data_IF_592625741476
#
_entry.id   IF_592625741476
#
_cell.length_a   1.000
_cell.length_b   1.000
_cell.length_c   1.000
_cell.angle_alpha   90.00
_cell.angle_beta   90.00
_cell.angle_gamma   90.00
#
_symmetry.space_group_name_H-M   'P 1'
#
loop_
_entity.id
_entity.type
_entity.pdbx_description
1 polymer ?
#
# COMPACT_ATOMS: atom_id res chain seq x y z
N UNK A 1 -5.41 -22.11 13.70
CA UNK A 1 -4.19 -21.83 12.68
C UNK A 1 -4.63 -20.78 11.78
N UNK A 2 -4.01 -19.82 11.66
CA UNK A 2 -4.40 -18.50 10.68
C UNK A 2 -4.36 -19.00 9.31
N UNK A 3 -5.40 -18.84 8.42
CA UNK A 3 -5.27 -19.07 7.00
C UNK A 3 -4.77 -17.54 6.25
N UNK A 4 -3.41 -17.37 5.92
CA UNK A 4 -4.03 -16.25 5.18
C UNK A 4 -4.25 -15.98 4.29
N UNK A 5 -4.69 -17.03 3.43
CA UNK A 5 -5.88 -16.43 1.51
C UNK A 5 -7.28 -16.19 2.39
N UNK A 6 -8.01 -17.09 3.64
CA UNK A 6 -9.33 -16.64 3.86
C UNK A 6 -9.32 -15.15 5.03
N UNK A 7 -8.25 -14.78 5.34
CA UNK A 7 -7.68 -14.14 6.46
C UNK A 7 -7.58 -12.38 5.40
N UNK A 8 -6.75 -12.57 3.92
CA UNK A 8 -6.74 -11.92 3.47
C UNK A 8 -8.26 -11.79 2.43
N UNK A 9 -9.31 -12.55 2.27
CA UNK A 9 -10.46 -12.18 1.58
C UNK A 9 -11.18 -11.73 2.40
N UNK A 10 -11.43 -12.51 3.36
CA UNK A 10 -12.30 -11.79 4.68
C UNK A 10 -12.28 -10.38 5.11
N UNK A 11 -10.97 -9.64 5.38
CA UNK A 11 -11.15 -8.09 5.25
C UNK A 11 -10.87 -7.31 3.85
N UNK A 12 -10.44 -7.77 3.14
CA UNK A 12 -10.01 -7.37 1.57
C UNK A 12 -11.14 -7.18 0.64
N UNK A 13 -11.77 -8.13 0.78
CA UNK A 13 -12.94 -8.73 -0.31
C UNK A 13 -13.98 -7.48 -0.56
N UNK A 14 -14.54 -6.99 -1.57
CA UNK A 14 -15.16 -6.03 -2.16
C UNK A 14 -14.78 -4.68 -3.28
N UNK A 15 -15.13 -3.79 -2.89
CA UNK A 15 -14.82 -2.48 -3.77
C UNK A 15 -14.55 -1.18 -2.82
N UNK A 16 -13.69 -0.65 -3.04
CA UNK A 16 -13.20 0.26 -2.61
C UNK A 16 -13.11 1.53 -3.79
N UNK A 17 -12.93 2.15 -3.40
CA UNK A 17 -13.02 3.81 -3.82
C UNK A 17 -11.31 4.39 -3.23
N UNK A 18 -10.35 4.31 -3.70
CA UNK A 18 -8.78 5.05 -3.64
C UNK A 18 -8.72 6.00 -4.09
N UNK A 19 -7.60 7.07 -3.49
CA UNK A 19 -6.78 8.08 -3.67
C UNK A 19 -5.11 7.63 -3.45
N UNK A 20 -4.43 7.46 -5.01
CA UNK A 20 -2.88 7.20 -5.09
C UNK A 20 -2.24 8.21 -5.34
N UNK A 21 -1.33 8.40 -4.09
CA UNK A 21 -0.81 9.76 -4.21
C UNK A 21 1.01 9.54 -3.89
N UNK A 22 1.58 10.07 -4.93
CA UNK A 22 3.26 9.54 -5.43
C UNK A 22 3.64 10.68 -5.06
N UNK A 23 5.05 10.52 -4.30
CA UNK A 23 6.13 11.29 -3.63
C UNK A 23 7.12 10.35 -4.41
N UNK A 24 8.14 11.84 -4.70
CA UNK A 24 9.42 10.98 -5.24
C UNK A 24 10.31 10.60 -4.36
N UNK A 25 11.71 10.23 -4.55
CA UNK A 25 12.72 9.83 -3.30
C UNK A 25 13.40 11.43 -2.44
N UNK A 26 12.70 12.39 -2.13
CA UNK A 26 12.70 13.32 -1.87
C UNK A 26 11.53 13.76 -0.78
N UNK A 27 10.53 13.33 -0.61
CA UNK A 27 9.23 13.19 -0.01
C UNK A 27 8.45 14.25 -0.47
N UNK A 28 8.56 14.51 -1.98
CA UNK A 28 7.58 15.92 -1.88
C UNK A 28 6.47 14.80 -3.27
N UNK A 29 5.42 15.42 -3.04
CA UNK A 29 3.93 15.31 -4.13
C UNK A 29 4.09 15.53 -5.63
N UNK A 30 4.20 14.16 -6.29
CA UNK A 30 4.18 14.68 -7.86
C UNK A 30 3.16 14.87 -8.65
N UNK A 31 2.03 14.00 -8.13
CA UNK A 31 1.04 13.67 -8.73
C UNK A 31 -0.16 12.82 -7.61
N UNK A 32 -1.63 12.96 -7.81
CA UNK A 32 -2.54 11.66 -7.19
C UNK A 32 -3.37 11.55 -8.13
N UNK A 33 -3.89 10.29 -7.79
CA UNK A 33 -4.89 9.61 -8.73
C UNK A 33 -6.44 8.87 -8.05
N UNK A 34 -7.36 9.41 -8.38
CA UNK A 34 -8.10 8.59 -7.93
C UNK A 34 -8.41 6.98 -8.54
N UNK A 35 -8.68 6.27 -7.76
CA UNK A 35 -8.81 5.16 -8.31
C UNK A 35 -10.52 4.17 -7.59
N UNK A 36 -10.23 2.89 -8.74
CA UNK A 36 -11.57 2.11 -7.97
C UNK A 36 -11.01 0.48 -7.91
N UNK A 37 -10.89 -0.24 -7.04
CA UNK A 37 -10.22 -1.09 -6.75
C UNK A 37 -11.55 -2.45 -6.56
N UNK A 38 -11.69 -3.44 -7.44
CA UNK A 38 -12.26 -4.40 -7.14
C UNK A 38 -11.52 -5.86 -6.97
N UNK A 39 -12.02 -6.64 -5.53
CA UNK A 39 -11.40 -7.38 -4.82
C UNK A 39 -12.38 -8.65 -4.60
N UNK A 40 -12.36 -9.93 -5.71
CA UNK A 40 -13.04 -10.88 -5.36
C UNK A 40 -12.41 -12.66 -5.43
N UNK A 41 -13.38 -13.19 -5.02
CA UNK A 41 -13.01 -14.63 -5.36
C UNK A 41 -14.43 -15.22 -6.43
N UNK A 42 -13.39 -15.63 -7.61
CA UNK A 42 -14.06 -16.48 -8.69
C UNK A 42 -13.33 -18.05 -9.11
N UNK A 43 -13.92 -18.69 -8.61
CA UNK A 43 -13.15 -19.91 -8.50
C UNK A 43 -12.05 -20.64 -8.23
N UNK A 44 -12.14 -20.10 -7.24
CA UNK A 44 -10.61 -20.33 -6.22
C UNK A 44 -9.87 -19.08 -6.57
N UNK A 45 -10.04 -18.38 -7.72
CA UNK A 45 -9.04 -17.28 -7.72
C UNK A 45 -9.62 -16.22 -6.98
N UNK A 46 -8.36 -15.52 -6.32
CA UNK A 46 -8.74 -14.31 -5.86
C UNK A 46 -8.41 -13.03 -7.03
N UNK A 47 -9.62 -12.50 -7.40
CA UNK A 47 -8.90 -11.48 -8.85
C UNK A 47 -9.31 -9.64 -8.20
N UNK A 48 -8.07 -9.03 -8.55
CA UNK A 48 -8.17 -7.79 -7.90
C UNK A 48 -8.09 -7.27 -9.33
N UNK A 49 -8.85 -5.94 -9.77
CA UNK A 49 -9.00 -5.32 -11.05
C UNK A 49 -8.60 -3.54 -10.42
N UNK A 50 -8.12 -3.20 -10.51
CA UNK A 50 -7.54 -1.35 -10.27
C UNK A 50 -8.10 -0.74 -11.42
N UNK A 51 -9.06 0.20 -11.23
CA UNK A 51 -9.07 0.84 -12.01
C UNK A 51 -8.84 2.51 -12.01
N UNK A 52 -7.91 3.21 -13.03
CA UNK A 52 -7.56 4.63 -12.67
C UNK A 52 -8.69 5.15 -13.15
N UNK A 53 -9.42 6.10 -12.09
CA UNK A 53 -10.56 6.54 -12.68
C UNK A 53 -10.25 7.78 -13.97
N UNK A 54 -9.48 8.50 -13.97
CA UNK A 54 -9.08 9.82 -14.77
C UNK A 54 -8.85 9.08 -16.39
N UNK A 55 -8.17 7.87 -16.43
CA UNK A 55 -7.98 7.01 -17.78
C UNK A 55 -9.43 6.16 -18.14
N UNK A 56 -9.41 5.28 -17.07
CA UNK A 56 -10.16 4.51 -17.51
C UNK A 56 -8.97 3.03 -17.75
N UNK A 57 -7.64 3.53 -17.41
CA UNK A 57 -6.85 2.14 -17.05
C UNK A 57 -7.33 1.18 -16.42
N UNK A 58 -7.02 -0.07 -16.62
CA UNK A 58 -6.92 -1.23 -15.42
C UNK A 58 -6.27 -2.07 -15.25
N UNK A 59 -5.68 -2.49 -14.52
CA UNK A 59 -4.15 -3.51 -14.23
C UNK A 59 -4.86 -4.76 -13.03
N UNK A 60 -4.98 -5.64 -13.51
CA UNK A 60 -5.19 -7.00 -12.92
C UNK A 60 -4.25 -7.96 -12.16
N UNK A 61 -4.47 -8.14 -11.17
CA UNK A 61 -3.59 -8.75 -9.95
C UNK A 61 -4.24 -10.37 -10.03
N UNK A 62 -4.36 -11.53 -10.48
CA UNK A 62 -5.19 -12.49 -9.87
C UNK A 62 -4.00 -13.22 -8.97
N UNK A 63 -4.45 -14.09 -8.40
CA UNK A 63 -3.75 -15.35 -7.58
C UNK A 63 -4.68 -16.41 -7.31
N UNK A 64 -3.92 -17.49 -7.00
CA UNK A 64 -5.23 -19.15 -6.24
C UNK A 64 -4.71 -19.18 -5.00
N UNK A 65 -3.20 -18.46 -4.44
CA UNK A 65 -2.51 -19.04 -3.27
C UNK A 65 -1.47 -17.51 -3.06
N UNK A 66 -1.87 -17.18 -1.84
CA UNK A 66 -1.21 -16.42 -1.25
C UNK A 66 0.39 -15.77 -1.88
N UNK A 67 1.02 -15.33 -2.56
CA UNK A 67 2.17 -15.32 -2.72
C UNK A 67 3.46 -15.29 -1.89
N UNK A 68 4.41 -16.33 -2.01
CA UNK A 68 5.34 -16.46 -0.94
C UNK A 68 5.69 -15.40 -0.41
N UNK A 69 6.26 -14.12 -0.91
CA UNK A 69 6.88 -12.70 -0.87
C UNK A 69 5.85 -12.41 0.04
N UNK A 70 4.28 -12.30 0.02
CA UNK A 70 3.55 -11.80 0.85
C UNK A 70 3.49 -12.28 1.96
N UNK A 71 3.04 -11.71 3.23
CA UNK A 71 2.69 -11.94 4.45
C UNK A 71 1.79 -11.28 4.54
N UNK A 72 0.60 -11.98 5.28
CA UNK A 72 -0.69 -11.13 5.91
C UNK A 72 -0.67 -11.63 7.37
N UNK A 73 -1.26 -10.34 8.10
CA UNK A 73 -1.60 -10.55 9.32
C UNK A 73 -2.99 -11.07 9.61
N UNK A 74 -3.16 -11.08 11.30
CA UNK A 74 -4.38 -11.36 11.85
C UNK A 74 -5.19 -10.36 11.19
N UNK A 75 -5.80 -9.10 11.00
CA UNK A 75 -6.04 -8.03 10.63
C UNK A 75 -6.55 -7.57 8.88
N UNK A 76 -6.05 -8.45 8.57
CA UNK A 76 -6.01 -8.73 7.11
C UNK A 76 -5.11 -7.60 6.60
N UNK A 77 -3.61 -6.62 6.92
CA UNK A 77 -3.23 -6.34 6.08
C UNK A 77 -2.28 -7.44 6.05
N UNK A 78 -0.93 -6.36 5.01
CA UNK A 78 -0.21 -7.13 4.58
C UNK A 78 1.49 -6.56 3.97
N UNK A 79 2.29 -7.26 4.21
CA UNK A 79 3.47 -6.87 4.07
C UNK A 79 3.82 -7.92 2.24
N UNK A 80 4.24 -7.28 1.59
CA UNK A 80 4.53 -7.62 -0.21
C UNK A 80 5.84 -7.18 -0.66
N UNK A 81 6.74 -8.25 -1.19
CA UNK A 81 7.92 -7.90 -1.69
C UNK A 81 9.15 -8.58 -1.40
N UNK A 82 10.25 -8.57 -1.71
CA UNK A 82 10.88 -9.47 -1.33
C UNK A 82 11.82 -8.64 0.04
N UNK A 83 12.61 -9.68 0.77
CA UNK A 83 13.09 -9.18 2.08
C UNK A 83 14.33 -8.23 2.54
N UNK A 84 15.13 -8.06 1.24
CA UNK A 84 16.20 -7.68 0.76
C UNK A 84 15.62 -6.73 -0.68
N UNK A 85 16.53 -5.28 0.27
CA UNK A 85 16.69 -3.94 -0.88
C UNK A 85 17.87 -4.72 -1.22
N UNK A 86 17.47 -4.76 -3.28
CA UNK A 86 18.68 -4.90 -4.14
C UNK A 86 19.44 -3.87 -5.19
N UNK A 87 20.41 -3.62 -5.36
CA UNK A 87 20.85 -1.85 -5.94
C UNK A 87 20.17 -1.84 -7.52
N UNK A 88 19.64 -2.75 -8.12
CA UNK A 88 18.96 -3.24 -9.14
C UNK A 88 17.72 -1.96 -9.25
N UNK A 89 16.67 -2.63 -8.57
CA UNK A 89 15.21 -2.44 -8.67
C UNK A 89 14.85 -3.05 -7.06
N UNK A 90 13.97 -2.73 -6.48
CA UNK A 90 13.20 -3.19 -5.43
C UNK A 90 11.52 -2.69 -5.21
N UNK A 91 10.82 -3.29 -4.93
CA UNK A 91 9.50 -2.92 -4.50
C UNK A 91 9.29 -3.38 -3.57
N UNK A 92 8.72 -2.83 -2.77
CA UNK A 92 7.80 -3.29 -1.36
C UNK A 92 6.25 -2.60 -0.82
N UNK A 93 5.54 -3.35 -1.02
CA UNK A 93 4.05 -2.67 -0.23
C UNK A 93 3.88 -3.02 1.36
N UNK A 94 3.33 -2.46 2.07
CA UNK A 94 2.93 -2.46 3.71
C UNK A 94 1.60 -1.88 3.39
N UNK A 95 0.13 -2.92 3.69
CA UNK A 95 -1.09 -2.42 3.86
C UNK A 95 -0.99 -2.31 5.51
N UNK A 96 -2.85 -2.07 5.78
CA UNK A 96 -2.97 -1.75 6.88
C UNK A 96 -4.94 -1.70 6.67
N UNK A 97 -5.24 -2.88 8.03
CA UNK A 97 -7.05 -2.36 7.49
C UNK A 97 -7.58 -2.44 8.45
N UNK A 98 -8.43 -1.58 9.10
CA UNK A 98 -9.31 -1.05 9.97
C UNK A 98 -10.76 -0.84 9.15
N UNK A 99 -11.45 -2.03 9.73
CA UNK A 99 -13.05 -1.57 8.96
C UNK A 99 -12.78 -1.71 7.32
N UNK A 100 -13.75 -0.56 7.34
CA UNK A 100 -14.07 -0.02 5.58
C UNK A 100 -12.86 0.87 5.48
N UNK A 101 -12.13 0.92 5.84
CA UNK A 101 -10.64 2.09 5.82
C UNK A 101 -9.61 0.73 5.64
N UNK A 102 -8.55 1.66 4.54
CA UNK A 102 -7.30 0.90 4.47
C UNK A 102 -6.27 1.89 3.41
N UNK A 103 -5.24 1.74 4.43
CA UNK A 103 -4.03 2.55 3.75
C UNK A 103 -3.01 1.64 3.34
N UNK A 104 -2.37 1.74 2.30
CA UNK A 104 -1.04 1.37 1.83
C UNK A 104 -0.06 2.47 1.61
N UNK A 105 1.30 1.73 1.65
CA UNK A 105 2.53 2.46 1.14
C UNK A 105 3.33 1.10 0.36
N UNK A 106 3.95 1.64 -0.51
CA UNK A 106 4.30 1.24 -2.11
C UNK A 106 5.92 1.95 -1.91
N UNK A 107 6.68 1.14 -1.48
CA UNK A 107 8.07 1.89 -1.51
C UNK A 107 8.80 1.53 -2.82
N UNK A 108 9.36 2.01 -3.87
CA UNK A 108 10.68 1.42 -4.91
C UNK A 108 12.22 2.23 -4.45
N UNK A 109 12.81 1.56 -4.68
CA UNK A 109 14.39 1.31 -4.70
C UNK A 109 14.69 1.74 -6.22
N UNK A 110 15.74 2.45 -6.73
CA UNK A 110 16.52 2.04 -7.99
C UNK A 110 18.00 1.71 -7.43
N UNK A 111 18.33 2.47 -8.34
CA UNK A 111 20.02 2.37 -8.68
C UNK A 111 20.62 3.39 -7.27
N UNK A 112 19.88 4.22 -7.21
CA UNK A 112 20.69 5.61 -6.48
C UNK A 112 19.86 5.87 -4.75
N UNK A 113 19.26 4.69 -4.51
CA UNK A 113 18.27 5.00 -3.03
C UNK A 113 16.51 4.71 -3.43
N UNK A 114 16.01 5.45 -2.66
CA UNK A 114 14.70 5.27 -2.96
C UNK A 114 14.27 6.72 -3.64
N UNK A 115 13.87 5.99 -5.00
CA UNK A 115 13.54 7.04 -5.99
C UNK A 115 11.60 7.51 -5.73
N UNK A 116 10.69 6.48 -5.32
CA UNK A 116 9.12 7.07 -5.00
C UNK A 116 8.69 6.15 -3.70
N UNK A 117 7.79 6.52 -3.39
CA UNK A 117 6.74 6.14 -2.60
C UNK A 117 5.26 6.75 -3.00
N UNK A 118 4.43 5.51 -2.90
CA UNK A 118 3.32 5.72 -3.14
C UNK A 118 2.19 5.74 -2.25
N UNK A 119 1.40 7.09 -1.26
CA UNK A 119 0.74 6.32 -0.44
C UNK A 119 -0.66 6.20 -0.56
N UNK A 120 -1.44 5.14 -0.20
CA UNK A 120 -2.68 4.92 -0.66
C UNK A 120 -3.70 4.75 -0.08
N UNK A 121 -4.77 5.77 0.04
CA UNK A 121 -5.98 5.68 1.08
C UNK A 121 -7.00 5.02 0.16
N UNK A 122 -7.73 4.11 0.90
CA UNK A 122 -8.71 3.55 0.48
C UNK A 122 -10.03 3.51 1.18
N UNK A 123 -11.49 3.57 0.80
CA UNK A 123 -12.73 2.96 1.51
C UNK A 123 -13.36 2.28 0.90
N UNK A 124 -14.08 1.39 1.81
CA UNK A 124 -14.82 0.42 1.08
C UNK A 124 -16.62 1.23 1.05
N UNK A 125 -17.44 0.54 0.21
CA UNK A 125 -18.86 1.14 0.31
C UNK A 125 -19.36 2.33 -0.08
N UNK A 126 -18.59 3.14 -0.99
CA UNK A 126 -19.03 4.26 -1.52
C UNK A 126 -18.40 5.45 -0.72
N UNK A 127 -17.99 5.50 0.68
CA UNK A 127 -17.23 6.06 1.31
C UNK A 127 -16.45 6.87 0.53
N UNK A 128 -16.09 8.02 0.37
CA UNK A 128 -15.36 9.25 0.06
C UNK A 128 -13.97 8.59 0.62
N UNK A 129 -12.62 8.35 0.06
CA UNK A 129 -11.33 8.50 0.63
C UNK A 129 -11.03 9.58 1.46
N UNK A 130 -10.73 9.94 2.78
CA UNK A 130 -10.04 10.57 3.28
C UNK A 130 -8.55 11.34 2.88
N UNK A 131 -8.47 11.05 1.56
CA UNK A 131 -7.46 11.56 1.42
C UNK A 131 -7.03 13.39 1.82
N UNK A 132 -5.75 13.52 2.17
CA UNK A 132 -5.60 14.89 2.41
C UNK A 132 -5.59 16.14 1.68
N UNK A 133 -6.41 17.37 1.55
CA UNK A 133 -6.51 18.27 0.73
C UNK A 133 -5.16 19.23 0.32
N UNK A 134 -4.36 19.30 1.64
CA UNK A 134 -3.59 19.78 0.82
C UNK A 134 -1.76 18.52 0.18
N UNK A 135 -1.40 18.70 -0.43
CA UNK A 135 -0.02 18.42 -1.29
C UNK A 135 0.64 17.45 0.28
N UNK A 136 0.86 16.08 -0.05
CA UNK A 136 1.86 15.72 0.81
C UNK A 136 3.35 16.01 0.73
N UNK A 137 3.92 16.56 1.81
CA UNK A 137 5.56 16.64 1.88
C UNK A 137 5.63 15.77 3.31
N UNK A 138 7.03 14.95 2.85
CA UNK A 138 7.59 13.93 4.13
C UNK A 138 8.83 14.53 4.02
N UNK A 139 9.18 15.02 5.66
CA UNK A 139 10.47 15.45 6.39
C UNK A 139 11.47 13.94 6.48
N UNK A 140 12.40 13.70 5.59
CA UNK A 140 13.60 12.46 5.40
C UNK A 140 14.43 12.66 6.25
N UNK A 141 14.67 12.05 7.31
CA UNK A 141 15.94 11.79 8.12
C UNK A 141 16.11 10.15 8.19
N UNK A 142 17.56 10.57 8.56
CA UNK A 142 18.33 9.29 8.36
C UNK A 142 18.97 9.36 9.73
N UNK A 143 18.73 7.75 10.59
CA UNK A 143 19.41 7.49 11.43
C UNK A 143 19.70 6.09 11.77
N UNK A 144 21.17 6.50 11.60
CA UNK A 144 22.04 5.11 10.95
C UNK A 144 21.78 4.12 9.98
N UNK A 145 21.26 3.09 9.83
CA UNK A 145 20.41 2.30 8.91
C UNK A 145 19.06 2.66 8.37
N UNK A 146 18.64 3.77 8.91
CA UNK A 146 17.00 4.10 9.09
C UNK A 146 17.18 4.91 8.46
N UNK A 147 15.97 5.09 7.16
CA UNK A 147 15.21 6.06 6.65
C UNK A 147 14.09 6.35 7.21
N UNK A 148 13.94 7.23 7.77
CA UNK A 148 12.55 7.74 8.82
C UNK A 148 12.04 8.40 7.50
N UNK A 149 10.45 8.23 6.91
CA UNK A 149 9.59 9.27 6.97
C UNK A 149 8.98 9.85 7.45
N UNK A 150 8.60 11.73 7.46
CA UNK A 150 7.72 11.87 8.43
C UNK A 150 6.68 12.84 7.47
N UNK A 151 5.43 12.35 6.85
CA UNK A 151 4.80 13.34 6.68
C UNK A 151 4.35 14.50 7.38
N UNK A 152 4.35 15.31 6.48
CA UNK A 152 3.19 16.78 7.28
C UNK A 152 2.68 17.39 6.44
N UNK A 153 1.16 17.54 7.17
CA UNK A 153 1.13 18.46 8.59
C UNK A 153 0.09 17.22 9.07
N UNK A 154 -0.25 16.38 8.48
CA UNK A 154 -1.71 15.64 8.69
C UNK A 154 -1.83 14.00 8.60
N UNK A 155 -0.15 13.74 8.30
CA UNK A 155 -0.60 11.56 8.31
C UNK A 155 -0.12 11.25 9.49
N UNK A 156 -0.67 10.78 10.49
CA UNK A 156 -0.56 10.00 11.80
C UNK A 156 0.02 8.92 11.28
N UNK A 157 0.64 8.51 9.94
CA UNK A 157 1.33 7.12 10.07
C UNK A 157 2.89 7.44 10.18
N UNK A 158 3.47 7.03 11.31
CA UNK A 158 4.26 6.91 12.00
C UNK A 158 4.47 5.36 11.22
N UNK A 159 5.42 5.00 10.15
CA UNK A 159 5.40 4.02 9.70
C UNK A 159 7.45 3.66 10.02
N UNK A 160 6.82 3.62 11.51
CA UNK A 160 8.25 3.36 11.98
C UNK A 160 8.79 2.04 11.82
N UNK A 161 9.62 1.41 10.74
CA UNK A 161 10.01 -0.12 10.69
C UNK A 161 10.92 -0.86 11.25
N UNK A 162 10.41 -0.26 12.90
CA UNK A 162 11.15 -0.60 14.05
C UNK A 162 10.06 -1.64 14.68
N UNK A 163 8.48 -1.15 14.39
CA UNK A 163 7.45 -1.61 14.87
C UNK A 163 6.98 -3.22 14.16
N UNK A 164 7.85 -3.36 13.44
CA UNK A 164 8.01 -4.51 12.28
C UNK A 164 8.53 -5.69 12.91
N UNK A 165 8.81 -5.60 14.36
CA UNK A 165 9.69 -6.35 15.60
C UNK A 165 8.98 -7.11 16.35
N UNK A 166 8.25 -6.25 16.95
CA UNK A 166 6.86 -6.48 17.91
C UNK A 166 6.12 -6.75 18.12
N UNK A 167 5.72 -8.06 17.18
CA UNK A 167 4.33 -8.61 16.88
C UNK A 167 5.01 -9.90 16.62
#
# INVERSE_FOLDING_TARGET
MHDPRATLLQHNRGHWQGCFIRLDGSGVEQDRFPTSLQVQERDGVIENCLTYLATGEQKSMNFESVPFTMQVNECGGWSLGPSAITPLAWAGELSVVHGDERRRVVARHGFHGLDQVVYIVETKAGGEPCAPSQPLQCTIRTNGDWVIWQPEPHVELLLDARDRHMG
#
